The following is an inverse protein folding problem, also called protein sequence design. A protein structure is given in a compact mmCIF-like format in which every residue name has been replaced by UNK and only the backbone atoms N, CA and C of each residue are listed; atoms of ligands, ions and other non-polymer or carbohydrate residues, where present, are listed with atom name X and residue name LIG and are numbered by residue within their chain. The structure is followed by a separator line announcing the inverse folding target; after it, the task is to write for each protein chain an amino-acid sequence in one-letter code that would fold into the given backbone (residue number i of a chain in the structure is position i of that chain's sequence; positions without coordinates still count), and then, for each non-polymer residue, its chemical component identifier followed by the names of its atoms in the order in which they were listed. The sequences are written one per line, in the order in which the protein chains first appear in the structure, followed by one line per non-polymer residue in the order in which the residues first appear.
data_IF_135940922869
#
_entry.id   IF_135940922869
#
_cell.length_a   1.000
_cell.length_b   1.000
_cell.length_c   1.000
_cell.angle_alpha   90.00
_cell.angle_beta   90.00
_cell.angle_gamma   90.00
#
_symmetry.space_group_name_H-M   'P 1'
#
loop_
_entity.id
_entity.type
_entity.pdbx_description
1 polymer ?
#
# COMPACT_ATOMS: atom_id res chain seq x y z
N UNK A 1 9.28 -17.73 -15.71
CA UNK A 1 9.96 -17.32 -14.58
C UNK A 1 8.93 -16.20 -13.98
N UNK A 2 8.40 -15.53 -12.89
CA UNK A 2 7.88 -14.58 -12.49
C UNK A 2 8.78 -14.16 -11.33
N UNK A 3 8.46 -12.66 -11.41
CA UNK A 3 9.34 -11.52 -10.41
C UNK A 3 8.28 -12.13 -9.07
N UNK A 4 9.08 -12.00 -7.40
CA UNK A 4 8.68 -11.57 -6.81
C UNK A 4 9.08 -10.00 -5.95
N UNK A 5 8.63 -8.95 -5.15
CA UNK A 5 9.23 -7.95 -4.79
C UNK A 5 8.13 -7.51 -3.56
N UNK A 6 9.05 -7.08 -2.29
CA UNK A 6 9.05 -7.05 -1.20
C UNK A 6 9.67 -7.43 0.15
N UNK A 7 9.52 -7.19 0.81
CA UNK A 7 10.37 -7.48 2.07
C UNK A 7 9.80 -9.38 2.83
N UNK A 8 10.84 -10.00 3.66
CA UNK A 8 10.56 -11.38 4.52
C UNK A 8 11.92 -11.42 5.41
N UNK A 9 10.93 -11.64 6.65
CA UNK A 9 12.13 -11.84 7.63
C UNK A 9 12.36 -13.22 7.68
N UNK A 10 11.73 -14.41 6.79
CA UNK A 10 11.64 -16.03 6.48
C UNK A 10 11.07 -16.64 7.27
N UNK A 11 10.44 -16.15 8.62
CA UNK A 11 9.29 -16.80 9.54
C UNK A 11 8.07 -17.59 9.16
N UNK A 12 7.46 -16.75 8.00
CA UNK A 12 6.39 -16.87 7.57
C UNK A 12 4.98 -16.67 8.62
N UNK A 13 5.10 -15.43 9.27
CA UNK A 13 4.48 -15.36 10.45
C UNK A 13 3.72 -13.78 10.17
N UNK A 14 2.58 -13.47 10.21
CA UNK A 14 2.14 -12.61 9.55
C UNK A 14 2.75 -10.87 10.39
N UNK A 15 2.47 -10.13 8.80
CA UNK A 15 3.31 -9.04 9.48
C UNK A 15 4.52 -8.57 9.30
N UNK A 16 5.20 -10.00 9.12
CA UNK A 16 6.95 -10.21 8.69
C UNK A 16 7.45 -9.99 7.22
N UNK A 17 6.40 -10.17 6.88
CA UNK A 17 6.12 -10.15 5.33
C UNK A 17 5.62 -9.56 4.17
N UNK A 18 5.68 -9.07 3.19
CA UNK A 18 4.80 -8.42 2.32
C UNK A 18 5.21 -8.24 1.06
N UNK A 19 4.37 -8.81 0.00
CA UNK A 19 4.77 -8.68 -1.66
C UNK A 19 3.95 -7.47 -2.54
N UNK A 20 4.59 -7.09 -3.09
CA UNK A 20 3.95 -6.10 -4.17
C UNK A 20 2.69 -6.36 -4.54
N UNK A 21 1.60 -6.10 -5.06
CA UNK A 21 1.16 -6.09 -6.12
C UNK A 21 1.59 -6.74 -7.52
N UNK A 22 1.42 -7.76 -8.17
CA UNK A 22 1.91 -8.11 -9.28
C UNK A 22 3.01 -9.13 -8.96
N UNK A 23 3.57 -9.42 -7.64
CA UNK A 23 4.69 -10.72 -7.26
C UNK A 23 3.95 -12.08 -8.15
N UNK A 24 4.39 -12.61 -8.60
CA UNK A 24 4.47 -14.06 -8.79
C UNK A 24 3.84 -13.90 -10.21
N UNK A 25 2.94 -13.09 -11.12
CA UNK A 25 2.49 -12.67 -12.16
C UNK A 25 3.96 -12.64 -12.93
N UNK A 26 4.08 -13.49 -14.56
CA UNK A 26 4.30 -13.07 -15.41
C UNK A 26 4.22 -12.01 -16.11
N UNK A 27 5.25 -11.23 -16.47
CA UNK A 27 5.41 -9.74 -16.77
C UNK A 27 4.77 -8.33 -16.06
N UNK A 28 4.21 -8.86 -14.74
CA UNK A 28 3.68 -7.70 -14.69
C UNK A 28 4.48 -6.31 -14.03
N UNK A 29 5.69 -6.70 -13.76
CA UNK A 29 6.56 -5.62 -13.07
C UNK A 29 7.68 -5.46 -14.56
N UNK A 30 7.08 -5.50 -15.70
CA UNK A 30 8.08 -5.16 -16.92
C UNK A 30 7.63 -3.77 -17.25
N UNK A 31 8.33 -3.36 -18.33
CA UNK A 31 7.98 -2.35 -18.36
C UNK A 31 6.79 -2.35 -19.33
N UNK A 32 6.11 -1.32 -19.20
CA UNK A 32 4.41 -1.43 -19.97
C UNK A 32 3.26 -2.64 -19.58
N UNK A 33 4.18 -3.47 -18.15
CA UNK A 33 3.17 -4.16 -17.24
C UNK A 33 2.03 -3.25 -16.92
N UNK A 34 1.53 -4.49 -16.04
CA UNK A 34 0.11 -3.81 -14.97
C UNK A 34 0.30 -3.12 -14.13
N UNK A 35 1.25 -3.51 -13.70
CA UNK A 35 2.73 -3.58 -12.38
C UNK A 35 4.04 -2.75 -12.15
N UNK A 36 4.05 -2.34 -13.23
CA UNK A 36 5.23 -2.07 -14.06
C UNK A 36 6.42 -1.20 -12.83
N UNK A 37 7.42 -1.66 -12.61
CA UNK A 37 8.15 -1.20 -11.72
C UNK A 37 8.22 0.55 -11.99
N UNK A 38 8.83 0.52 -13.44
CA UNK A 38 9.01 1.99 -13.20
C UNK A 38 8.13 3.23 -13.44
N UNK A 39 6.64 2.62 -13.10
CA UNK A 39 5.46 3.59 -13.53
C UNK A 39 4.73 3.70 -12.30
N UNK A 40 5.29 2.97 -11.19
CA UNK A 40 4.48 2.99 -10.22
C UNK A 40 5.52 3.30 -8.72
N UNK A 41 4.84 2.89 -7.55
CA UNK A 41 5.90 3.48 -6.44
C UNK A 41 5.33 2.82 -5.22
N UNK A 42 5.81 2.99 -3.88
CA UNK A 42 5.44 2.75 -2.37
C UNK A 42 5.71 3.64 -1.95
N UNK A 43 5.16 4.03 -1.17
CA UNK A 43 5.12 5.42 0.32
C UNK A 43 6.55 6.51 -0.75
N UNK A 44 5.64 6.75 -1.79
CA UNK A 44 6.88 7.90 -2.59
C UNK A 44 6.35 8.77 -3.54
N UNK A 45 6.64 9.43 -4.26
CA UNK A 45 5.56 10.70 -5.25
C UNK A 45 6.84 10.47 -6.41
N UNK A 46 7.54 9.34 -6.33
CA UNK A 46 8.76 9.31 -7.97
C UNK A 46 8.56 8.09 -7.94
N UNK A 47 8.18 7.61 -9.40
CA UNK A 47 8.11 6.90 -10.02
C UNK A 47 9.46 5.72 -9.74
N UNK A 48 9.45 4.65 -9.70
CA UNK A 48 10.36 3.86 -9.66
C UNK A 48 10.94 3.44 -8.14
N UNK A 49 10.64 4.37 -7.35
CA UNK A 49 10.88 4.37 -6.19
C UNK A 49 9.84 3.39 -5.12
N UNK A 50 10.47 2.58 -4.35
CA UNK A 50 9.56 2.06 -3.28
C UNK A 50 10.43 2.28 -1.65
N UNK A 51 9.84 2.60 -0.98
CA UNK A 51 10.26 3.06 0.27
C UNK A 51 9.52 2.31 1.57
N UNK A 52 10.76 1.36 1.98
CA UNK A 52 10.43 0.33 3.14
C UNK A 52 10.55 0.84 4.53
N UNK A 53 10.18 1.30 5.49
CA UNK A 53 10.12 2.02 6.69
C UNK A 53 10.81 0.97 7.80
N UNK A 54 11.39 1.26 7.95
CA UNK A 54 12.32 0.02 8.93
C UNK A 54 12.71 0.67 10.63
N UNK A 55 11.71 0.89 11.71
CA UNK A 55 11.98 0.67 13.08
C UNK A 55 12.61 -0.36 13.92
N UNK A 56 13.39 -0.54 14.68
CA UNK A 56 13.41 -1.65 15.81
C UNK A 56 13.02 -2.71 15.67
N UNK A 57 13.45 -3.20 14.26
CA UNK A 57 13.72 -4.55 13.26
C UNK A 57 12.10 -4.87 12.91
N UNK A 58 10.94 -4.02 13.08
CA UNK A 58 9.69 -4.07 12.48
C UNK A 58 9.78 -2.79 11.16
N UNK A 59 9.41 -3.67 9.83
CA UNK A 59 8.80 -2.70 8.91
C UNK A 59 7.31 -2.44 8.97
N UNK A 60 7.31 -0.87 9.03
CA UNK A 60 5.71 0.06 9.18
C UNK A 60 4.95 -0.54 7.90
N UNK A 61 3.77 -1.54 7.57
CA UNK A 61 3.15 -1.96 6.86
C UNK A 61 2.34 -0.69 6.15
N UNK A 62 2.58 -0.88 4.57
CA UNK A 62 1.87 -0.11 3.52
C UNK A 62 0.68 0.77 4.14
N UNK A 63 0.58 1.98 4.30
CA UNK A 63 -0.50 2.71 4.70
C UNK A 63 -1.63 2.55 3.60
N UNK A 64 -2.49 1.83 3.44
CA UNK A 64 -4.27 1.83 2.92
C UNK A 64 -4.22 3.36 2.56
N UNK A 65 -4.10 3.72 1.22
CA UNK A 65 -4.63 4.99 0.61
C UNK A 65 -6.53 4.89 1.38
N UNK A 66 -7.16 6.04 1.60
CA UNK A 66 -6.93 6.85 3.09
C UNK A 66 -7.73 6.37 3.85
N UNK A 67 -8.14 6.03 4.88
CA UNK A 67 -9.10 5.63 5.97
C UNK A 67 -9.04 7.18 6.32
N UNK A 68 -8.31 8.55 5.83
CA UNK A 68 -9.06 9.64 6.24
C UNK A 68 -9.85 10.67 5.53
N UNK A 69 -10.20 9.67 3.88
CA UNK A 69 -11.57 9.96 3.14
C UNK A 69 -12.59 9.39 4.25
N UNK A 70 -12.55 8.45 4.59
CA UNK A 70 -14.07 7.32 4.41
C UNK A 70 -13.63 8.20 6.39
N UNK A 71 -13.16 8.45 7.42
CA UNK A 71 -12.91 9.14 7.98
C UNK A 71 -14.01 10.86 8.06
N UNK A 72 -13.40 11.23 7.05
CA UNK A 72 -13.89 12.66 7.18
C UNK A 72 -14.84 12.67 6.47
N UNK A 73 -15.42 11.62 5.25
CA UNK A 73 -16.82 11.61 4.77
C UNK A 73 -17.86 11.36 6.13
N UNK A 74 -17.33 10.17 6.57
CA UNK A 74 -17.95 10.10 8.16
C UNK A 74 -18.34 10.67 8.78
N UNK A 75 -17.52 12.14 9.34
CA UNK A 75 -17.55 12.97 10.00
C UNK A 75 -18.47 14.20 9.67
N UNK A 76 -18.28 14.19 8.15
CA UNK A 76 -19.67 15.61 7.73
C UNK A 76 -20.53 14.67 7.31
N UNK A 77 -20.72 13.56 7.35
CA UNK A 77 -22.41 12.74 7.66
C UNK A 77 -22.73 12.99 8.65
N UNK A 78 -21.91 12.91 10.17
CA UNK A 78 -22.66 13.07 11.29
C UNK A 78 -22.88 14.45 11.64
N UNK A 79 -22.48 15.37 10.77
CA UNK A 79 -22.61 16.88 11.28
C UNK A 79 -23.90 16.98 10.55
N UNK A 80 -24.13 17.09 9.42
CA UNK A 80 -25.64 17.03 8.49
C UNK A 80 -27.05 16.09 8.98
N UNK A 81 -26.30 15.07 10.17
CA UNK A 81 -27.45 14.65 10.66
C UNK A 81 -27.98 15.14 11.20
N UNK A 82 -27.00 15.38 12.66
CA UNK A 82 -27.44 16.45 13.67
C UNK A 82 -28.28 17.90 13.05
N UNK A 83 -27.72 18.52 12.09
CA UNK A 83 -28.62 19.79 11.65
C UNK A 83 -30.19 19.41 10.70
N UNK A 84 -30.29 18.05 10.64
CA UNK A 84 -31.59 17.95 9.73
C UNK A 84 -32.47 17.55 11.25
N UNK A 85 -32.38 17.09 12.31
CA UNK A 85 -33.07 16.59 13.59
C UNK A 85 -33.17 17.84 14.29
N UNK A 86 -32.56 19.33 14.30
CA UNK A 86 -33.16 20.27 15.03
C UNK A 86 -33.81 21.29 14.43
#
# INVERSE_FOLDING_TARGET
NSARAGYSNGTGNAGTFFELAGSAINGAFLDGGPNALISNSLNSNINGRYIFEARNGIIAPPMPEPAILALFAVGLASIGYRRKKA
#
